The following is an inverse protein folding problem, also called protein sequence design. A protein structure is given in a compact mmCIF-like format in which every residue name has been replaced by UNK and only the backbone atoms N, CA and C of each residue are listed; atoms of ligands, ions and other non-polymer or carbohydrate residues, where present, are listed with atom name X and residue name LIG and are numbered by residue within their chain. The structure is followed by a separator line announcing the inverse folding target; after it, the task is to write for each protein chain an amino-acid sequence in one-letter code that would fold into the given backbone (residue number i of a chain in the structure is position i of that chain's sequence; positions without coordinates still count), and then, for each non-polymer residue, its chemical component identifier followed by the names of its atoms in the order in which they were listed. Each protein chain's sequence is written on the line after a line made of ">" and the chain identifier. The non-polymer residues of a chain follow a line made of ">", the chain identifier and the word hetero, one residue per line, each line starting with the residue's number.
data_IF_354432846426
#
_entry.id   IF_354432846426
#
_cell.length_a   1.000
_cell.length_b   1.000
_cell.length_c   1.000
_cell.angle_alpha   90.00
_cell.angle_beta   90.00
_cell.angle_gamma   90.00
#
_symmetry.space_group_name_H-M   'P 1'
#
loop_
_entity.id
_entity.type
_entity.pdbx_description
1 polymer ?
#
# COMPACT_ATOMS: atom_id res chain seq x y z
N UNK A 1 41.88 1.29 51.45
CA UNK A 1 43.03 1.65 50.29
C UNK A 1 41.56 0.95 49.30
N UNK A 2 41.80 2.58 48.13
CA UNK A 2 40.45 2.46 47.27
C UNK A 2 41.08 1.04 46.48
N UNK A 3 39.72 0.85 45.60
CA UNK A 3 39.35 -0.11 44.25
C UNK A 3 40.27 1.31 42.84
N UNK A 4 39.74 -0.04 42.20
CA UNK A 4 40.14 0.81 41.13
C UNK A 4 39.69 -0.08 39.94
N UNK A 5 38.53 -0.19 39.85
CA UNK A 5 38.00 -1.14 39.05
C UNK A 5 37.94 -0.45 37.25
N UNK A 6 38.49 -1.47 36.61
CA UNK A 6 38.63 -1.37 35.31
C UNK A 6 37.67 -0.67 34.15
N UNK A 7 37.95 0.59 33.54
CA UNK A 7 36.69 0.27 32.61
C UNK A 7 36.61 -0.65 31.21
N UNK A 8 34.86 -1.51 31.14
CA UNK A 8 34.75 -1.78 30.27
C UNK A 8 34.35 -0.66 29.36
N UNK A 9 34.93 -0.61 28.18
CA UNK A 9 34.60 -0.13 27.27
C UNK A 9 33.76 -0.97 26.28
N UNK A 10 32.31 -0.32 26.38
CA UNK A 10 31.33 -0.69 26.03
C UNK A 10 31.22 -0.08 24.54
N UNK A 11 32.17 -1.03 23.50
CA UNK A 11 31.48 -0.46 21.89
C UNK A 11 30.14 -0.09 22.13
N UNK A 12 29.54 1.10 21.61
CA UNK A 12 28.38 1.05 21.43
C UNK A 12 28.32 0.50 19.90
N UNK A 13 27.62 -0.34 19.75
CA UNK A 13 27.06 -0.42 18.25
C UNK A 13 26.78 0.36 17.39
N UNK A 14 26.99 1.42 17.04
CA UNK A 14 26.90 2.29 15.73
C UNK A 14 26.06 1.82 14.93
N UNK A 15 24.94 1.79 14.92
CA UNK A 15 23.72 1.38 13.97
C UNK A 15 24.24 2.19 12.68
N UNK A 16 24.68 1.46 11.55
CA UNK A 16 25.12 2.08 10.19
C UNK A 16 23.60 2.42 10.12
N UNK A 17 23.38 4.19 10.20
CA UNK A 17 22.00 4.39 9.10
C UNK A 17 22.33 4.17 8.20
N UNK A 18 21.73 3.85 7.11
CA UNK A 18 21.37 3.38 5.81
C UNK A 18 21.16 4.72 5.14
N UNK A 19 22.07 5.18 4.35
CA UNK A 19 21.65 6.71 3.83
C UNK A 19 20.30 6.52 2.78
N UNK A 20 20.17 5.27 2.29
CA UNK A 20 19.56 5.33 0.96
C UNK A 20 18.28 4.10 1.77
N UNK A 21 16.86 4.87 1.89
CA UNK A 21 15.88 3.13 2.67
C UNK A 21 14.94 3.39 0.85
N UNK A 22 14.50 2.02 1.17
CA UNK A 22 13.57 1.64 0.12
C UNK A 22 12.86 1.07 0.84
N UNK A 23 10.99 2.37 0.65
CA UNK A 23 10.18 1.88 0.46
C UNK A 23 8.88 1.18 0.53
N UNK A 24 8.15 0.90 1.41
CA UNK A 24 7.26 -0.50 1.04
C UNK A 24 8.03 -1.67 0.96
N UNK A 25 7.24 -2.81 0.64
CA UNK A 25 7.86 -4.08 0.04
C UNK A 25 8.73 -4.19 -1.24
N UNK A 26 10.21 -3.85 -1.21
CA UNK A 26 10.96 -4.06 -2.07
C UNK A 26 11.97 -5.40 -1.86
N UNK A 27 11.88 -6.32 -2.79
CA UNK A 27 12.87 -7.43 -2.79
C UNK A 27 14.35 -6.76 -3.20
N UNK A 28 15.08 -6.93 -2.12
CA UNK A 28 16.51 -6.50 -2.20
C UNK A 28 17.46 -6.93 -3.16
N UNK A 29 17.15 -7.74 -3.75
CA UNK A 29 17.98 -8.47 -4.62
C UNK A 29 17.61 -7.78 -5.74
N UNK A 30 16.71 -7.51 -6.03
CA UNK A 30 16.36 -7.06 -7.72
C UNK A 30 16.24 -5.61 -7.72
N UNK A 31 15.56 -4.83 -6.11
CA UNK A 31 15.87 -4.05 -6.38
C UNK A 31 14.22 -3.00 -7.14
N UNK A 32 13.36 -3.67 -7.81
CA UNK A 32 12.30 -3.61 -8.46
C UNK A 32 11.24 -3.21 -7.46
N UNK A 33 10.93 -1.91 -7.89
CA UNK A 33 9.32 -1.35 -7.32
C UNK A 33 8.34 -2.04 -8.19
N UNK A 34 7.76 -3.47 -8.15
CA UNK A 34 6.64 -4.11 -8.32
C UNK A 34 5.20 -3.60 -6.97
N UNK A 35 5.64 -3.06 -6.32
CA UNK A 35 3.97 -2.83 -5.53
C UNK A 35 3.61 -1.86 -5.68
N UNK A 36 2.13 -0.86 -5.62
CA UNK A 36 1.89 0.56 -6.08
C UNK A 36 2.78 1.11 -4.79
N UNK A 37 3.33 2.38 -4.52
CA UNK A 37 3.96 3.05 -3.54
C UNK A 37 5.05 2.57 -2.80
N UNK A 38 5.55 1.86 -3.62
CA UNK A 38 7.26 1.38 -3.21
C UNK A 38 7.77 2.16 -3.92
N UNK A 39 9.03 2.43 -3.44
CA UNK A 39 9.67 3.59 -3.70
C UNK A 39 11.31 3.45 -3.39
N UNK A 40 11.93 4.89 -2.88
CA UNK A 40 13.01 5.39 -2.23
C UNK A 40 13.00 6.48 -1.40
N UNK A 41 13.53 6.58 -0.09
CA UNK A 41 13.82 7.83 0.60
C UNK A 41 15.36 8.48 0.76
N UNK A 42 16.01 8.87 0.59
CA UNK A 42 17.24 10.11 1.14
C UNK A 42 17.24 11.18 1.68
N UNK A 43 17.81 11.68 2.37
CA UNK A 43 18.60 12.61 2.59
C UNK A 43 19.85 13.42 1.92
N UNK A 44 20.31 14.23 1.50
CA UNK A 44 21.45 14.90 1.24
C UNK A 44 22.09 15.88 1.39
N UNK A 45 22.85 16.42 1.83
CA UNK A 45 23.65 17.70 1.63
C UNK A 45 24.46 18.00 0.57
N UNK A 46 23.82 19.19 -0.85
CA UNK A 46 24.42 19.23 -1.37
C UNK A 46 22.95 19.75 -2.59
N UNK A 47 23.15 19.91 -4.12
CA UNK A 47 22.56 20.62 -5.01
C UNK A 47 21.74 20.24 -6.20
N UNK A 48 22.20 18.21 -5.83
CA UNK A 48 22.01 17.72 -7.32
C UNK A 48 21.60 16.61 -6.54
N UNK A 49 20.58 15.35 -6.61
CA UNK A 49 20.63 13.65 -6.88
C UNK A 49 19.88 13.32 -7.43
N UNK A 50 20.75 12.24 -8.11
CA UNK A 50 20.07 11.40 -8.84
C UNK A 50 19.68 9.97 -8.54
N UNK A 51 18.23 9.57 -9.21
CA UNK A 51 18.10 8.25 -8.99
C UNK A 51 18.15 7.12 -10.28
N UNK A 52 19.44 6.28 -10.16
CA UNK A 52 19.36 5.46 -11.76
C UNK A 52 18.39 4.70 -11.80
N UNK A 53 18.04 4.60 -13.32
CA UNK A 53 16.81 3.45 -13.31
C UNK A 53 17.44 2.62 -14.17
N UNK A 54 17.91 1.32 -13.43
CA UNK A 54 18.39 0.10 -14.15
C UNK A 54 17.81 -0.42 -15.62
N UNK A 55 15.86 -0.50 -15.42
CA UNK A 55 15.58 -1.23 -16.49
C UNK A 55 13.91 -0.97 -16.15
N UNK A 56 13.07 -0.71 -16.81
CA UNK A 56 11.69 -0.72 -16.79
C UNK A 56 10.80 -1.86 -17.29
N UNK A 57 9.78 -2.27 -17.31
CA UNK A 57 8.97 -2.93 -17.62
C UNK A 57 7.25 -2.07 -18.19
N UNK A 58 7.02 -2.77 -19.10
CA UNK A 58 5.96 -1.90 -19.41
C UNK A 58 5.53 -0.50 -19.29
N UNK A 59 4.70 0.49 -18.75
CA UNK A 59 4.34 1.64 -18.59
C UNK A 59 4.12 1.73 -17.03
N UNK A 60 5.02 2.87 -16.35
CA UNK A 60 5.06 3.16 -15.06
C UNK A 60 4.81 5.02 -14.95
N UNK A 61 4.40 5.28 -13.89
CA UNK A 61 4.44 6.31 -13.16
C UNK A 61 4.70 6.80 -11.80
N UNK A 62 5.39 7.78 -11.38
CA UNK A 62 5.81 8.12 -10.20
C UNK A 62 5.64 9.26 -9.56
N UNK A 63 5.77 9.85 -7.98
CA UNK A 63 5.68 10.64 -7.93
C UNK A 63 7.46 11.38 -6.98
N UNK A 64 7.85 12.00 -7.29
CA UNK A 64 9.22 12.70 -7.15
C UNK A 64 8.95 14.41 -6.15
N UNK A 65 9.28 13.76 -4.68
CA UNK A 65 8.75 14.38 -3.50
C UNK A 65 10.24 14.95 -3.29
N UNK A 66 10.56 16.51 -3.32
CA UNK A 66 11.66 16.98 -2.60
C UNK A 66 11.36 18.29 -1.91
N UNK A 67 11.49 18.14 -0.28
CA UNK A 67 11.31 19.08 0.67
C UNK A 67 10.03 19.39 1.00
N UNK A 68 9.22 18.25 0.87
CA UNK A 68 7.79 18.33 0.42
C UNK A 68 7.08 18.76 -0.70
N UNK A 69 7.90 18.86 -1.49
CA UNK A 69 7.20 19.80 -2.70
C UNK A 69 6.75 18.49 -3.92
N UNK A 70 5.63 17.65 -4.13
CA UNK A 70 5.35 16.37 -4.78
C UNK A 70 5.59 17.24 -6.39
N UNK A 71 6.09 16.22 -7.65
CA UNK A 71 6.35 16.36 -8.86
C UNK A 71 5.85 15.10 -9.47
N UNK A 72 5.08 14.85 -9.74
CA UNK A 72 3.83 14.24 -10.68
C UNK A 72 4.83 13.30 -12.03
N UNK A 73 5.52 12.20 -12.05
CA UNK A 73 6.22 11.50 -13.51
C UNK A 73 5.65 10.48 -14.15
N UNK A 74 4.75 11.61 -15.04
CA UNK A 74 3.46 10.27 -15.57
C UNK A 74 4.12 9.52 -16.48
N UNK A 75 4.91 8.95 -16.83
CA UNK A 75 5.70 7.71 -17.64
C UNK A 75 7.06 8.46 -17.40
N UNK A 76 7.80 6.75 -17.21
CA UNK A 76 9.37 6.49 -16.23
C UNK A 76 9.66 5.76 -17.13
N UNK A 77 10.24 6.69 -18.48
CA UNK A 77 11.51 5.72 -19.77
C UNK A 77 12.90 6.62 -19.91
N UNK A 78 13.38 7.26 -18.85
CA UNK A 78 14.19 7.63 -18.74
C UNK A 78 15.60 6.66 -17.99
N UNK A 79 16.90 6.60 -18.15
CA UNK A 79 17.78 6.13 -17.29
C UNK A 79 18.17 6.92 -15.94
N UNK A 80 17.70 7.74 -15.85
CA UNK A 80 17.41 8.09 -14.12
C UNK A 80 16.54 9.23 -13.67
N UNK A 81 16.07 9.58 -12.37
CA UNK A 81 15.03 10.15 -12.40
C UNK A 81 15.93 11.62 -11.07
N UNK A 82 16.17 12.45 -11.66
CA UNK A 82 17.06 13.53 -11.23
C UNK A 82 16.16 14.89 -10.10
N UNK A 83 17.09 15.22 -9.40
CA UNK A 83 16.23 16.33 -8.38
C UNK A 83 16.27 17.74 -9.59
N UNK A 84 15.09 18.36 -9.26
CA UNK A 84 14.67 19.75 -10.06
C UNK A 84 16.39 20.47 -10.10
N UNK A 85 16.43 21.41 -11.41
CA UNK A 85 17.54 22.20 -11.34
C UNK A 85 17.22 23.47 -10.78
N UNK A 86 18.11 24.18 -10.07
CA UNK A 86 18.24 25.24 -9.12
C UNK A 86 17.84 25.38 -7.88
N UNK A 87 18.05 23.82 -7.18
CA UNK A 87 18.38 23.72 -6.18
C UNK A 87 19.51 24.59 -5.66
N UNK A 88 19.34 25.13 -3.91
CA UNK A 88 20.42 25.75 -3.49
C UNK A 88 21.25 24.51 -2.82
N UNK A 89 22.84 24.69 -2.65
CA UNK A 89 23.49 23.93 -1.19
C UNK A 89 23.11 24.32 -0.47
N UNK A 90 22.30 22.59 0.19
CA UNK A 90 21.58 22.37 1.28
C UNK A 90 20.90 21.43 1.84
N UNK A 91 21.08 21.21 3.25
CA UNK A 91 20.20 19.99 3.35
C UNK A 91 18.75 19.48 2.40
N UNK A 92 18.45 18.43 1.83
CA UNK A 92 17.07 18.31 1.11
C UNK A 92 16.78 17.27 1.34
N UNK A 93 15.47 16.66 1.46
CA UNK A 93 15.10 15.54 1.59
C UNK A 93 14.43 14.93 0.38
N UNK A 94 14.53 14.13 -0.16
CA UNK A 94 13.94 12.99 -1.44
C UNK A 94 13.24 11.79 -1.31
N UNK A 95 11.85 11.33 -1.50
CA UNK A 95 11.47 10.58 -1.53
C UNK A 95 10.89 10.26 -3.07
N UNK A 96 11.05 8.90 -4.12
CA UNK A 96 10.26 8.96 -4.90
C UNK A 96 9.37 7.43 -4.74
N UNK A 97 8.23 7.54 -5.07
CA UNK A 97 7.25 6.43 -5.15
C UNK A 97 6.24 6.53 -6.18
N UNK A 98 6.67 4.66 -6.60
CA UNK A 98 5.78 4.63 -7.71
C UNK A 98 4.42 4.63 -7.37
N UNK A 99 3.44 5.25 -8.14
CA UNK A 99 2.50 5.55 -8.41
C UNK A 99 0.99 4.67 -8.56
N UNK A 100 1.58 3.53 -9.77
CA UNK A 100 1.18 2.55 -10.59
C UNK A 100 1.60 0.97 -9.78
N UNK A 101 0.48 0.14 -10.13
CA UNK A 101 0.94 -1.01 -9.59
C UNK A 101 1.27 -2.11 -11.38
N UNK A 102 1.86 -3.14 -10.48
CA UNK A 102 2.83 -4.10 -11.62
C UNK A 102 1.68 -4.63 -12.77
N UNK A 103 0.67 -4.28 -13.06
CA UNK A 103 -0.17 -5.27 -14.18
C UNK A 103 0.34 -3.86 -15.34
N UNK A 104 0.79 -2.53 -15.02
CA UNK A 104 1.11 -2.16 -16.14
C UNK A 104 2.55 -1.87 -16.28
N UNK A 105 3.46 -2.52 -15.32
CA UNK A 105 5.11 -2.30 -15.41
C UNK A 105 5.33 -2.01 -13.99
N UNK A 106 7.07 -2.53 -14.10
CA UNK A 106 8.13 -2.25 -13.02
C UNK A 106 8.92 -1.57 -13.32
N UNK A 107 9.69 -0.87 -12.13
CA UNK A 107 10.54 0.13 -12.02
C UNK A 107 11.99 -0.65 -11.25
N UNK A 108 13.26 -1.10 -11.98
CA UNK A 108 14.34 -1.30 -11.07
C UNK A 108 15.36 -0.42 -10.87
N UNK A 109 15.62 0.12 -9.45
CA UNK A 109 16.31 1.08 -8.84
C UNK A 109 17.96 0.57 -8.91
N UNK A 110 18.54 1.27 -9.48
CA UNK A 110 19.99 1.33 -9.30
C UNK A 110 20.64 2.25 -8.56
N UNK A 111 22.14 2.58 -9.01
CA UNK A 111 22.58 3.21 -7.66
C UNK A 111 22.12 4.97 -7.36
N UNK A 112 22.32 5.52 -6.30
CA UNK A 112 21.26 6.57 -5.91
C UNK A 112 22.88 7.26 -5.62
N UNK A 113 22.86 8.51 -6.35
CA UNK A 113 24.11 9.71 -6.68
C UNK A 113 23.77 10.86 -5.82
N UNK A 114 24.83 11.74 -5.52
CA UNK A 114 24.41 13.42 -5.49
C UNK A 114 25.92 14.09 -5.35
N UNK A 115 26.22 15.31 -5.89
CA UNK A 115 27.31 15.93 -5.58
C UNK A 115 27.32 16.52 -4.55
N UNK A 116 27.17 16.02 -3.34
CA UNK A 116 27.45 16.43 -1.81
C UNK A 116 26.96 15.13 -1.27
N UNK A 117 26.76 15.02 -0.07
CA UNK A 117 27.13 13.69 0.58
C UNK A 117 25.54 13.61 1.48
N UNK A 118 25.31 12.40 1.12
CA UNK A 118 24.21 11.82 2.21
C UNK A 118 24.25 11.87 3.55
N UNK A 119 22.87 12.04 3.82
CA UNK A 119 22.56 12.43 5.42
C UNK A 119 21.62 11.13 5.93
N UNK A 120 21.24 11.53 7.48
CA UNK A 120 20.89 10.20 8.04
C UNK A 120 19.49 9.88 7.49
N UNK A 121 18.77 8.61 7.39
CA UNK A 121 17.65 8.60 6.79
C UNK A 121 16.50 8.86 8.01
N UNK A 122 15.45 9.44 7.63
CA UNK A 122 14.08 9.88 8.55
C UNK A 122 13.20 8.65 8.19
N UNK A 123 13.47 7.78 9.31
CA UNK A 123 11.85 6.42 9.28
C UNK A 123 11.15 6.57 10.70
N UNK A 124 9.70 6.33 10.06
CA UNK A 124 9.04 6.63 10.86
C UNK A 124 9.13 4.88 12.10
N UNK A 125 8.92 5.17 13.23
CA UNK A 125 8.69 3.80 13.94
C UNK A 125 7.48 3.46 13.63
N UNK A 126 6.12 4.06 13.02
CA UNK A 126 4.94 3.80 13.05
C UNK A 126 4.67 3.29 11.60
N UNK A 127 4.30 1.65 11.41
CA UNK A 127 4.31 0.91 10.12
C UNK A 127 2.63 0.44 10.24
N UNK A 128 2.44 0.80 8.89
CA UNK A 128 1.36 0.23 8.47
C UNK A 128 1.05 -0.20 7.37
N UNK A 129 0.24 -1.62 7.19
CA UNK A 129 0.49 -2.66 5.91
C UNK A 129 -0.73 -1.99 5.67
N UNK A 130 -1.26 -1.88 4.44
CA UNK A 130 -2.65 -2.03 3.87
C UNK A 130 -2.68 -3.23 2.46
N UNK A 131 -3.11 -3.91 2.56
CA UNK A 131 -3.71 -4.49 1.38
C UNK A 131 -5.10 -4.47 0.77
N UNK A 132 -5.27 -4.48 -0.64
CA UNK A 132 -6.50 -4.74 -1.07
C UNK A 132 -6.17 -5.05 -2.34
N UNK A 133 -7.79 -4.07 -2.68
CA UNK A 133 -7.41 -4.32 -4.75
C UNK A 133 -7.35 -2.63 -5.16
N UNK A 134 -8.12 -2.63 -6.79
CA UNK A 134 -7.66 -1.74 -7.23
C UNK A 134 -7.99 -0.36 -6.65
N UNK A 135 -8.76 -0.16 -5.23
CA UNK A 135 -9.45 1.15 -4.34
C UNK A 135 -7.94 1.51 -3.55
N UNK A 136 -6.92 0.55 -3.44
CA UNK A 136 -5.78 0.56 -2.32
C UNK A 136 -4.57 0.12 -3.61
N UNK A 137 -4.72 0.20 -4.98
CA UNK A 137 -3.76 0.72 -5.44
C UNK A 137 -3.88 2.37 -6.10
N UNK A 138 -4.72 2.73 -6.23
CA UNK A 138 -5.31 3.96 -6.79
C UNK A 138 -5.65 3.76 -8.17
N UNK A 139 -6.57 2.63 -8.98
CA UNK A 139 -6.84 2.53 -9.99
C UNK A 139 -7.44 3.85 -10.60
N UNK A 140 -7.19 4.64 -11.39
CA UNK A 140 -8.04 5.41 -12.20
C UNK A 140 -7.99 7.08 -11.35
N UNK A 141 -7.61 7.27 -10.47
CA UNK A 141 -7.88 7.76 -9.22
C UNK A 141 -7.48 9.73 -9.96
N UNK A 142 -6.78 9.98 -11.11
CA UNK A 142 -6.21 10.90 -11.05
C UNK A 142 -7.10 11.15 -12.79
N UNK A 143 -7.95 10.72 -13.14
CA UNK A 143 -8.70 10.25 -14.51
C UNK A 143 -10.11 11.13 -13.95
N UNK A 144 -10.85 11.28 -14.88
CA UNK A 144 -11.86 12.34 -15.19
C UNK A 144 -12.71 11.36 -15.99
N UNK A 145 -13.95 10.35 -15.10
CA UNK A 145 -14.64 9.67 -15.83
C UNK A 145 -15.51 10.47 -17.23
N UNK A 146 -15.84 9.80 -18.34
CA UNK A 146 -15.33 7.94 -18.84
C UNK A 146 -14.34 8.51 -19.18
N UNK A 147 -13.14 7.55 -18.33
CA UNK A 147 -11.95 7.13 -18.64
C UNK A 147 -11.22 6.00 -19.13
N UNK A 148 -10.00 5.88 -19.33
CA UNK A 148 -9.38 4.44 -19.14
C UNK A 148 -8.48 4.43 -18.20
N UNK A 149 -8.12 3.83 -17.50
CA UNK A 149 -6.90 3.60 -16.43
C UNK A 149 -5.70 3.23 -17.15
N UNK A 150 -4.71 4.04 -17.00
CA UNK A 150 -2.94 3.48 -17.18
C UNK A 150 -2.85 4.09 -16.07
N UNK A 151 -1.26 3.54 -16.27
CA UNK A 151 -0.50 4.03 -15.51
C UNK A 151 -0.23 5.22 -14.96
N UNK A 152 -0.35 6.04 -15.62
CA UNK A 152 -0.40 8.01 -15.52
C UNK A 152 -1.72 8.67 -14.81
N UNK A 153 -2.69 7.37 -14.91
CA UNK A 153 -3.67 7.77 -14.30
C UNK A 153 -3.69 7.15 -12.97
N UNK A 154 -3.33 5.72 -12.79
CA UNK A 154 -2.97 5.30 -11.10
C UNK A 154 -2.35 6.69 -10.53
N UNK A 155 -2.76 6.61 -9.12
CA UNK A 155 -1.59 7.20 -7.88
C UNK A 155 -1.79 6.78 -6.57
N UNK A 156 -1.42 6.05 -6.27
CA UNK A 156 -0.63 5.21 -4.85
C UNK A 156 -0.70 6.14 -3.75
N UNK A 157 0.41 7.28 -4.08
CA UNK A 157 0.72 8.36 -2.73
C UNK A 157 -0.75 9.41 -2.79
N UNK A 158 -1.94 9.11 -3.44
CA UNK A 158 -3.21 10.18 -3.21
C UNK A 158 -4.20 9.03 -2.88
N UNK A 159 -3.96 7.54 -2.73
CA UNK A 159 -4.67 6.63 -2.05
C UNK A 159 -5.15 7.16 -0.21
N UNK A 160 -6.60 6.74 0.13
CA UNK A 160 -6.81 6.31 1.31
C UNK A 160 -5.77 5.93 2.29
N UNK A 161 -5.16 4.88 1.42
CA UNK A 161 -4.20 4.57 2.45
C UNK A 161 -2.76 5.26 2.79
N UNK A 162 -2.66 5.88 1.93
CA UNK A 162 -0.82 6.55 1.54
C UNK A 162 -1.27 8.24 2.77
N UNK A 163 -2.57 8.51 2.59
CA UNK A 163 -3.11 9.85 3.09
C UNK A 163 -2.81 9.49 4.19
N UNK A 164 -3.71 8.33 4.90
CA UNK A 164 -4.33 8.29 6.45
C UNK A 164 -2.57 8.05 6.98
N UNK A 165 -1.64 7.14 6.32
CA UNK A 165 -0.05 7.20 6.72
C UNK A 165 0.57 8.41 7.32
N UNK A 166 0.79 9.13 6.10
CA UNK A 166 1.29 10.67 5.84
C UNK A 166 0.33 11.80 7.34
N UNK A 167 -0.95 11.32 7.50
CA UNK A 167 -1.49 11.88 8.44
C UNK A 167 -1.03 11.33 9.83
N UNK A 168 -0.45 10.31 10.22
CA UNK A 168 -0.35 9.83 11.31
C UNK A 168 1.70 9.27 11.44
N UNK A 169 1.98 9.90 10.32
CA UNK A 169 3.63 10.08 10.29
C UNK A 169 4.08 9.16 10.57
N UNK A 170 3.35 7.88 9.49
CA UNK A 170 3.46 6.61 9.59
C UNK A 170 4.40 6.23 7.76
N UNK A 171 5.24 5.15 8.12
CA UNK A 171 5.76 4.38 7.34
C UNK A 171 5.00 3.56 6.52
N UNK A 172 4.39 3.45 5.07
CA UNK A 172 3.23 2.25 5.00
C UNK A 172 3.66 1.09 3.75
N UNK A 173 3.08 0.24 3.81
CA UNK A 173 3.81 -1.20 2.89
C UNK A 173 2.26 -1.43 1.92
N UNK A 174 2.26 -0.99 0.97
CA UNK A 174 0.68 -1.25 0.20
C UNK A 174 0.96 -2.56 -0.75
N UNK A 175 0.23 -3.47 -0.28
CA UNK A 175 -0.21 -4.84 -1.07
C UNK A 175 -1.42 -4.81 -1.51
N UNK A 176 -1.21 -4.37 -3.20
CA UNK A 176 -2.33 -4.05 -3.39
C UNK A 176 -2.30 -4.93 -4.85
N UNK A 177 -3.92 -4.98 -5.46
CA UNK A 177 -3.67 -5.47 -7.18
C UNK A 177 -4.81 -5.57 -8.06
N UNK A 178 -5.19 -5.10 -8.54
CA UNK A 178 -6.46 -4.10 -9.38
C UNK A 178 -7.19 -5.87 -9.52
N UNK A 179 -8.47 -6.00 -9.47
CA UNK A 179 -9.29 -6.96 -9.66
C UNK A 179 -8.93 -8.12 -8.57
N UNK A 180 -8.42 -8.15 -7.58
CA UNK A 180 -8.09 -9.03 -6.64
C UNK A 180 -8.95 -9.34 -5.95
N UNK A 181 -9.12 -10.89 -5.44
CA UNK A 181 -10.34 -10.60 -4.48
C UNK A 181 -9.62 -11.53 -3.44
N UNK A 182 -10.55 -11.14 -1.98
CA UNK A 182 -10.20 -12.65 -1.28
C UNK A 182 -10.33 -13.94 -1.22
N UNK A 183 -10.96 -14.38 -2.12
CA UNK A 183 -11.92 -15.86 -2.09
C UNK A 183 -11.70 -16.01 -3.63
N UNK A 184 -11.92 -14.83 -4.51
CA UNK A 184 -12.28 -14.74 -6.48
C UNK A 184 -11.90 -13.34 -6.84
N UNK A 185 -11.39 -13.51 -7.37
CA UNK A 185 -11.39 -12.16 -8.13
C UNK A 185 -12.11 -11.43 -9.31
N UNK A 186 -11.89 -10.43 -10.17
CA UNK A 186 -13.13 -10.04 -10.57
C UNK A 186 -14.04 -11.40 -11.50
N UNK A 187 -15.23 -10.39 -11.52
CA UNK A 187 -15.91 -11.33 -12.47
C UNK A 187 -15.43 -10.91 -13.92
N UNK A 188 -15.54 -12.21 -15.04
CA UNK A 188 -15.39 -12.03 -16.09
C UNK A 188 -15.85 -13.16 -17.15
N UNK A 189 -16.12 -13.73 -18.15
CA UNK A 189 -16.77 -14.70 -19.25
C UNK A 189 -15.98 -15.92 -18.79
N UNK A 190 -14.59 -15.79 -18.49
CA UNK A 190 -13.76 -17.29 -18.26
C UNK A 190 -13.21 -16.70 -17.42
N UNK A 191 -13.14 -17.60 -15.93
CA UNK A 191 -13.33 -17.47 -14.96
C UNK A 191 -11.85 -17.20 -14.38
N UNK A 192 -11.05 -16.69 -13.81
CA UNK A 192 -9.83 -15.78 -13.33
C UNK A 192 -9.30 -16.54 -12.89
N UNK A 193 -8.43 -17.43 -12.80
CA UNK A 193 -7.92 -18.40 -11.93
C UNK A 193 -6.76 -17.82 -11.63
N UNK A 194 -5.76 -16.55 -11.27
CA UNK A 194 -4.54 -16.34 -11.00
C UNK A 194 -5.19 -16.40 -9.27
N UNK A 195 -3.78 -15.80 -8.98
CA UNK A 195 -3.56 -16.03 -7.28
C UNK A 195 -4.76 -14.76 -7.11
N UNK A 196 -5.41 -15.33 -5.69
CA UNK A 196 -6.27 -14.49 -5.05
C UNK A 196 -5.67 -13.60 -4.00
N UNK A 197 -5.96 -12.54 -3.22
CA UNK A 197 -4.91 -11.63 -2.49
C UNK A 197 -3.98 -12.66 -1.00
N UNK A 198 -4.62 -13.79 -0.54
CA UNK A 198 -3.97 -14.10 0.72
C UNK A 198 -2.63 -14.75 -0.43
N UNK A 199 -2.39 -15.76 -1.32
CA UNK A 199 -1.72 -16.52 -1.89
C UNK A 199 -0.37 -15.34 -2.44
N UNK A 200 -0.79 -14.09 -3.05
CA UNK A 200 -0.23 -13.11 -3.87
C UNK A 200 0.34 -12.13 -2.61
N UNK A 201 -0.18 -12.29 -1.05
CA UNK A 201 0.40 -11.48 -0.23
C UNK A 201 1.87 -11.64 0.28
N UNK A 202 1.70 -13.19 -0.14
CA UNK A 202 3.11 -14.30 0.27
C UNK A 202 4.20 -13.88 -0.37
N UNK A 203 3.99 -13.19 -1.69
CA UNK A 203 5.22 -12.60 -2.18
C UNK A 203 6.15 -11.31 -1.99
N UNK A 204 7.38 -11.59 -2.23
CA UNK A 204 8.41 -10.58 -2.03
C UNK A 204 7.92 -9.06 -2.95
N UNK A 205 8.36 -9.26 -4.24
CA UNK A 205 7.59 -8.32 -5.55
C UNK A 205 6.65 -9.13 -5.80
N UNK A 206 5.82 -8.05 -6.36
CA UNK A 206 4.67 -8.35 -6.68
C UNK A 206 4.32 -9.51 -7.98
N UNK A 207 5.43 -9.86 -8.41
CA UNK A 207 5.91 -10.62 -9.83
C UNK A 207 6.84 -11.85 -9.39
N UNK A 208 7.32 -11.85 -8.20
CA UNK A 208 8.29 -13.10 -7.10
C UNK A 208 7.04 -14.33 -7.52
N UNK A 209 8.21 -15.43 -7.23
CA UNK A 209 7.02 -16.34 -6.85
C UNK A 209 6.21 -16.50 -5.22
N UNK A 210 5.47 -17.34 -5.30
CA UNK A 210 4.63 -17.55 -4.37
C UNK A 210 5.65 -18.02 -3.05
N UNK A 211 5.33 -17.56 -1.50
CA UNK A 211 6.13 -17.58 -0.71
C UNK A 211 7.85 -16.73 -0.59
N UNK A 212 7.78 -16.42 -1.40
CA UNK A 212 9.50 -15.74 -1.39
C UNK A 212 9.65 -14.63 -0.37
N UNK A 213 8.54 -13.74 0.23
CA UNK A 213 9.04 -12.94 1.16
C UNK A 213 8.76 -13.52 2.68
N UNK A 214 10.02 -13.15 3.13
CA UNK A 214 10.35 -13.71 4.33
C UNK A 214 10.60 -12.97 5.47
N UNK A 215 9.08 -11.80 5.46
CA UNK A 215 8.85 -11.38 6.88
C UNK A 215 9.70 -10.78 7.87
N UNK A 216 10.72 -10.18 7.23
CA UNK A 216 11.72 -8.96 8.28
C UNK A 216 11.37 -8.86 9.09
N UNK A 217 11.64 -8.41 10.81
CA UNK A 217 10.97 -7.96 11.42
C UNK A 217 11.18 -6.73 11.33
N UNK A 218 12.36 -5.67 10.67
CA UNK A 218 12.53 -4.46 10.69
C UNK A 218 11.47 -3.75 9.92
N UNK A 219 10.40 -4.41 9.16
CA UNK A 219 9.31 -4.59 8.11
C UNK A 219 7.93 -4.69 8.99
N UNK A 220 7.94 -5.63 10.23
CA UNK A 220 6.47 -5.74 11.21
C UNK A 220 5.73 -4.61 11.55
N UNK A 221 4.63 -4.68 10.81
CA UNK A 221 3.80 -3.10 10.95
C UNK A 221 3.31 -3.40 12.39
N UNK A 222 2.65 -1.96 12.48
CA UNK A 222 1.78 -2.09 14.11
C UNK A 222 0.55 -2.16 13.71
N UNK A 223 -0.14 -1.76 12.43
CA UNK A 223 -1.43 -2.12 11.81
C UNK A 223 -1.33 -2.62 10.44
N UNK A 224 -2.44 -3.76 10.47
CA UNK A 224 -2.60 -4.25 8.90
C UNK A 224 -4.04 -3.67 8.82
N UNK A 225 -4.38 -2.77 7.78
CA UNK A 225 -5.39 -2.67 6.87
C UNK A 225 -5.74 -3.49 6.21
N UNK A 226 -6.98 -4.06 6.14
CA UNK A 226 -7.50 -5.04 4.66
C UNK A 226 -8.60 -4.05 4.29
N UNK A 227 -8.77 -3.78 3.12
CA UNK A 227 -9.86 -3.52 2.07
C UNK A 227 -9.95 -4.27 0.73
N UNK A 228 -10.72 -5.25 0.93
CA UNK A 228 -11.03 -5.95 -0.39
C UNK A 228 -12.12 -6.95 -0.15
N UNK A 229 -12.70 -7.45 -1.10
CA UNK A 229 -14.49 -7.64 -1.06
C UNK A 229 -15.15 -7.22 -2.17
N UNK A 230 -14.37 -5.80 -3.06
CA UNK A 230 -15.50 -5.65 -4.19
C UNK A 230 -15.44 -6.60 -5.37
N UNK A 231 -14.60 -7.32 -5.62
CA UNK A 231 -14.42 -8.42 -6.76
C UNK A 231 -14.66 -9.25 -6.45
N UNK A 232 -14.98 -9.90 -4.88
CA UNK A 232 -15.66 -10.78 -4.38
C UNK A 232 -17.05 -11.09 -4.11
N UNK A 233 -17.73 -9.95 -4.44
CA UNK A 233 -19.22 -9.30 -4.25
C UNK A 233 -19.68 -9.09 -5.68
N UNK A 234 -18.82 -8.89 -6.54
CA UNK A 234 -19.18 -9.15 -8.49
C UNK A 234 -19.33 -9.96 -8.56
N UNK A 235 -21.10 -9.80 -9.65
CA UNK A 235 -21.66 -10.89 -9.95
C UNK A 235 -22.35 -10.86 -11.12
N UNK A 236 -22.35 -11.56 -12.03
CA UNK A 236 -23.39 -11.21 -13.08
C UNK A 236 -23.83 -12.92 -13.51
N UNK A 237 -25.72 -12.66 -13.35
CA UNK A 237 -26.40 -13.85 -13.94
C UNK A 237 -25.60 -14.51 -15.55
N UNK A 238 -25.83 -15.71 -14.82
CA UNK A 238 -25.44 -16.84 -16.07
C UNK A 238 -23.86 -16.73 -16.44
N UNK A 239 -22.75 -16.21 -15.81
CA UNK A 239 -21.85 -16.02 -15.27
C UNK A 239 -21.16 -16.43 -14.44
N UNK A 240 -21.26 -15.49 -13.60
CA UNK A 240 -21.35 -15.85 -11.98
C UNK A 240 -22.17 -15.76 -10.44
N UNK A 241 -22.56 -16.94 -9.66
CA UNK A 241 -23.66 -16.59 -8.58
C UNK A 241 -23.17 -15.55 -7.55
N UNK A 242 -23.76 -15.06 -7.24
CA UNK A 242 -23.50 -13.75 -5.86
C UNK A 242 -22.84 -14.54 -4.57
N UNK A 243 -21.42 -14.04 -4.39
CA UNK A 243 -20.84 -14.62 -3.39
C UNK A 243 -21.24 -15.21 -2.29
N UNK A 244 -21.34 -16.24 -1.38
CA UNK A 244 -21.97 -16.65 -0.01
C UNK A 244 -21.28 -16.12 1.02
N UNK A 245 -22.14 -15.34 1.99
CA UNK A 245 -21.57 -14.54 3.10
C UNK A 245 -20.37 -15.16 3.84
N UNK A 246 -20.96 -16.58 4.59
CA UNK A 246 -20.42 -17.13 5.32
C UNK A 246 -19.21 -17.66 4.68
N UNK A 247 -19.19 -17.55 3.09
CA UNK A 247 -17.55 -18.11 2.64
C UNK A 247 -16.68 -17.26 2.58
N UNK A 248 -17.41 -15.69 2.32
CA UNK A 248 -16.09 -14.67 2.78
C UNK A 248 -16.16 -14.14 4.00
N UNK A 249 -16.69 -14.35 4.85
CA UNK A 249 -16.87 -14.36 6.40
C UNK A 249 -15.17 -15.58 7.05
N UNK A 250 -15.55 -16.55 6.33
CA UNK A 250 -14.46 -17.96 7.08
C UNK A 250 -13.05 -17.78 6.37
N UNK A 251 -13.25 -17.01 4.83
CA UNK A 251 -12.03 -16.33 4.19
C UNK A 251 -11.47 -15.28 5.12
N UNK A 252 -11.99 -14.30 5.21
CA UNK A 252 -11.68 -13.26 5.92
C UNK A 252 -10.87 -13.70 7.25
N UNK A 253 -11.57 -14.34 7.99
CA UNK A 253 -11.16 -15.38 9.30
C UNK A 253 -9.57 -15.63 8.97
N UNK A 254 -9.75 -16.93 8.09
CA UNK A 254 -8.49 -17.18 7.82
C UNK A 254 -7.29 -16.57 7.42
N UNK A 255 -7.55 -15.43 6.60
CA UNK A 255 -6.62 -14.45 6.12
C UNK A 255 -5.99 -13.89 7.45
N UNK A 256 -6.70 -13.31 8.19
CA UNK A 256 -6.37 -12.74 9.29
C UNK A 256 -5.47 -13.05 10.09
N UNK A 257 -6.07 -14.71 10.47
CA UNK A 257 -5.35 -15.72 10.82
C UNK A 257 -4.01 -15.60 10.65
N UNK A 258 -4.10 -15.93 9.01
CA UNK A 258 -2.57 -16.41 8.54
C UNK A 258 -1.46 -15.12 8.45
N UNK A 259 -1.92 -13.91 8.39
CA UNK A 259 -1.03 -12.53 8.39
C UNK A 259 -0.54 -12.86 10.31
N UNK A 260 -1.40 -12.94 11.35
CA UNK A 260 -0.81 -13.10 12.76
C UNK A 260 -0.19 -14.16 13.04
N UNK A 261 -0.06 -15.21 12.22
CA UNK A 261 1.30 -15.86 12.53
C UNK A 261 2.60 -15.20 12.34
N UNK A 262 2.58 -13.84 11.25
CA UNK A 262 3.47 -13.33 11.09
C UNK A 262 3.87 -12.42 12.03
N UNK A 263 2.91 -11.59 12.05
CA UNK A 263 2.54 -10.20 13.05
C UNK A 263 1.58 -10.29 13.77
N UNK A 264 1.81 -10.90 15.14
CA UNK A 264 1.40 -11.33 16.24
C UNK A 264 0.56 -10.27 17.16
N UNK A 265 1.37 -9.11 17.18
CA UNK A 265 1.15 -7.74 17.78
C UNK A 265 0.10 -7.04 17.20
N UNK A 266 0.20 -6.68 15.75
CA UNK A 266 -0.37 -6.39 14.88
C UNK A 266 -1.69 -5.81 15.44
N UNK A 267 -2.80 -4.39 15.02
CA UNK A 267 -3.86 -4.47 15.27
C UNK A 267 -4.73 -4.16 13.53
N UNK A 268 -5.67 -5.12 13.54
CA UNK A 268 -6.24 -5.02 12.30
C UNK A 268 -7.52 -4.19 11.94
N UNK A 269 -7.65 -3.64 10.88
CA UNK A 269 -8.87 -2.66 10.53
C UNK A 269 -9.46 -3.86 9.32
N UNK A 270 -10.44 -3.77 9.17
CA UNK A 270 -11.06 -4.20 8.23
C UNK A 270 -11.98 -3.17 7.48
N UNK A 271 -11.98 -3.22 5.91
CA UNK A 271 -13.17 -1.80 5.29
C UNK A 271 -13.96 -2.83 4.63
N UNK A 272 -14.90 -1.75 4.56
CA UNK A 272 -16.10 -2.06 3.60
C UNK A 272 -16.00 -1.04 2.40
N UNK A 273 -15.97 -2.25 1.39
CA UNK A 273 -15.86 -1.10 0.04
C UNK A 273 -16.22 0.34 -0.09
N UNK A 274 -15.99 1.70 -0.95
CA UNK A 274 -16.76 2.36 -1.35
C UNK A 274 -17.79 2.10 -2.44
N UNK A 275 -17.09 1.18 -3.34
CA UNK A 275 -17.87 0.80 -4.46
C UNK A 275 -19.17 -0.23 -4.80
N UNK A 276 -19.31 -0.68 -3.34
CA UNK A 276 -20.77 -1.46 -3.31
C UNK A 276 -21.28 -0.31 -2.73
N UNK A 277 -22.54 -0.69 -2.72
CA UNK A 277 -23.93 -0.38 -2.36
C UNK A 277 -25.02 -1.34 -2.77
N UNK A 278 -26.04 -1.16 -1.58
CA UNK A 278 -27.30 -1.57 -1.48
C UNK A 278 -28.55 -1.42 -2.92
N UNK A 279 -28.30 -0.49 -3.61
CA UNK A 279 -29.24 -0.43 -4.96
C UNK A 279 -28.44 -1.51 -5.76
N UNK A 280 -27.31 -1.73 -6.19
CA UNK A 280 -26.69 -2.59 -7.37
C UNK A 280 -26.11 -3.68 -6.77
N UNK A 281 -26.13 -4.72 -7.87
CA UNK A 281 -27.05 -4.52 -9.22
C UNK A 281 -28.89 -4.80 -8.90
N UNK A 282 -29.26 -5.20 -7.90
CA UNK A 282 -30.61 -5.20 -7.23
C UNK A 282 -30.78 -4.99 -5.58
N UNK A 283 -31.96 -3.96 -5.40
CA UNK A 283 -32.06 -3.71 -4.00
C UNK A 283 -31.96 -5.14 -2.70
N UNK A 284 -32.06 -6.31 -3.30
CA UNK A 284 -32.11 -7.30 -3.19
C UNK A 284 -31.13 -8.01 -2.42
N UNK A 285 -30.01 -7.56 -3.16
CA UNK A 285 -28.61 -8.03 -2.87
C UNK A 285 -28.06 -7.60 -1.94
N UNK A 286 -28.42 -6.19 -1.66
CA UNK A 286 -27.70 -5.25 -0.71
C UNK A 286 -26.34 -5.27 -0.07
N UNK A 287 -25.81 -5.39 -1.61
CA UNK A 287 -23.83 -6.10 -1.56
C UNK A 287 -23.33 -4.89 -0.14
N UNK A 288 -23.61 -3.93 -0.26
CA UNK A 288 -22.51 -3.07 0.95
C UNK A 288 -23.23 -3.71 2.35
N UNK A 289 -24.05 -3.80 2.92
CA UNK A 289 -24.78 -4.33 4.02
C UNK A 289 -24.94 -5.93 4.40
N UNK A 290 -24.52 -6.23 2.93
CA UNK A 290 -24.21 -7.96 3.26
C UNK A 290 -23.26 -8.12 3.54
N UNK A 291 -21.77 -6.94 2.37
CA UNK A 291 -20.39 -6.75 3.13
C UNK A 291 -19.86 -6.74 4.39
N UNK A 292 -20.94 -6.04 4.95
CA UNK A 292 -20.52 -5.16 6.33
C UNK A 292 -20.75 -6.00 7.29
N UNK A 293 -22.13 -6.82 6.85
CA UNK A 293 -22.57 -7.82 8.06
C UNK A 293 -22.01 -8.91 8.04
N UNK A 294 -21.17 -9.47 7.03
CA UNK A 294 -19.92 -10.56 7.15
C UNK A 294 -18.65 -10.39 7.67
N UNK A 295 -17.96 -8.96 7.73
CA UNK A 295 -16.60 -8.46 7.95
C UNK A 295 -17.14 -8.56 9.88
N UNK A 296 -18.39 -8.28 9.79
CA UNK A 296 -18.47 -7.74 11.90
C UNK A 296 -18.47 -9.76 12.55
N UNK A 297 -19.05 -10.76 11.40
CA UNK A 297 -18.93 -11.79 11.41
C UNK A 297 -17.80 -12.08 11.85
N UNK A 298 -16.90 -12.26 10.96
CA UNK A 298 -15.56 -12.29 10.76
C UNK A 298 -15.13 -12.11 12.00
N UNK A 299 -15.02 -10.93 12.26
CA UNK A 299 -14.34 -9.89 13.74
C UNK A 299 -15.19 -10.21 14.96
N UNK A 300 -15.97 -10.98 14.59
CA UNK A 300 -16.88 -11.15 16.26
C UNK A 300 -16.21 -12.84 16.17
N UNK A 301 -15.58 -13.71 14.99
CA UNK A 301 -14.69 -14.64 15.24
C UNK A 301 -13.27 -14.57 16.01
N UNK A 302 -12.99 -13.61 15.84
CA UNK A 302 -11.16 -13.07 15.94
C UNK A 302 -11.26 -11.93 17.07
N UNK A 303 -12.01 -11.58 17.73
CA UNK A 303 -12.51 -10.92 19.17
C UNK A 303 -11.16 -11.38 20.22
N UNK A 304 -11.44 -12.61 20.39
CA UNK A 304 -10.69 -13.20 21.53
C UNK A 304 -9.13 -13.38 21.23
N UNK A 305 -8.46 -13.06 20.22
CA UNK A 305 -7.40 -13.06 19.75
C UNK A 305 -6.69 -12.42 19.12
N UNK A 306 -7.55 -10.90 18.68
CA UNK A 306 -6.77 -9.91 17.65
C UNK A 306 -7.07 -8.64 18.38
N UNK A 307 -6.83 -7.45 18.24
CA UNK A 307 -7.13 -5.82 17.81
C UNK A 307 -7.35 -5.99 16.77
N UNK A 308 -9.01 -6.02 16.60
CA UNK A 308 -9.61 -5.86 15.05
C UNK A 308 -10.99 -5.33 15.30
N UNK A 309 -11.19 -4.46 14.12
CA UNK A 309 -12.11 -3.18 13.99
C UNK A 309 -12.35 -2.95 12.55
N UNK A 310 -13.91 -2.97 12.60
CA UNK A 310 -14.55 -2.78 11.26
C UNK A 310 -14.25 -1.04 10.86
N UNK A 311 -13.60 -0.60 9.70
CA UNK A 311 -13.86 0.57 9.55
C UNK A 311 -14.78 0.77 8.57
N UNK A 312 -16.02 1.09 8.49
CA UNK A 312 -16.81 1.63 7.67
C UNK A 312 -17.15 2.34 6.62
N UNK A 313 -16.82 2.53 5.55
CA UNK A 313 -15.94 3.51 4.54
C UNK A 313 -17.63 3.33 3.99
N UNK A 314 -18.46 4.76 3.74
CA UNK A 314 -19.88 4.98 3.14
C UNK A 314 -19.51 4.93 1.34
N UNK A 315 -20.74 4.61 0.52
CA UNK A 315 -20.37 4.23 -0.33
C UNK A 315 -20.43 5.59 -1.33
N UNK A 316 -19.11 5.48 -2.23
CA UNK A 316 -19.21 6.81 -2.89
C UNK A 316 -20.23 7.43 -3.84
N UNK A 317 -20.23 8.81 -3.86
CA UNK A 317 -21.05 9.38 -4.83
C UNK A 317 -20.85 9.18 -6.13
N UNK A 318 -21.31 10.25 -7.57
CA UNK A 318 -21.46 9.82 -8.66
C UNK A 318 -20.17 10.50 -9.32
N UNK A 319 -19.64 11.09 -8.41
CA UNK A 319 -17.94 11.80 -8.70
C UNK A 319 -17.00 10.73 -8.91
N UNK A 320 -16.45 10.18 -9.68
CA UNK A 320 -15.82 9.33 -10.24
C UNK A 320 -14.55 9.35 -11.11
N UNK A 321 -13.96 8.44 -10.24
CA UNK A 321 -12.35 8.65 -11.67
C UNK A 321 -12.78 7.47 -12.41
N UNK A 322 -11.64 6.90 -12.87
CA UNK A 322 -11.54 5.85 -14.41
C UNK A 322 -12.43 4.83 -14.20
N UNK A 323 -13.58 3.77 -14.48
CA UNK A 323 -14.11 2.91 -14.33
C UNK A 323 -14.85 2.58 -12.92
N UNK A 324 -15.66 4.35 -12.51
CA UNK A 324 -16.25 4.42 -11.35
C UNK A 324 -15.16 4.41 -9.97
N UNK A 325 -14.52 4.25 -10.24
CA UNK A 325 -13.24 4.15 -8.97
C UNK A 325 -13.42 5.51 -8.19
N UNK A 326 -13.19 5.52 -6.77
CA UNK A 326 -13.01 6.78 -6.32
C UNK A 326 -11.97 7.44 -6.47
N UNK A 327 -12.50 8.72 -6.88
CA UNK A 327 -11.76 10.20 -7.62
C UNK A 327 -10.83 10.35 -5.91
N UNK A 328 -9.53 11.44 -6.15
CA UNK A 328 -8.91 12.09 -5.08
C UNK A 328 -9.67 12.69 -3.90
N UNK A 329 -10.98 13.15 -3.77
CA UNK A 329 -11.88 14.12 -2.63
C UNK A 329 -12.22 12.93 -2.28
N UNK A 330 -13.08 11.67 -2.89
CA UNK A 330 -13.09 10.58 -1.89
C UNK A 330 -12.21 9.39 -0.96
N UNK A 331 -11.30 9.68 -1.58
CA UNK A 331 -9.99 8.91 -1.01
C UNK A 331 -9.75 9.92 -0.08
N UNK A 332 -9.48 11.04 0.02
CA UNK A 332 -9.21 12.49 1.33
C UNK A 332 -10.21 11.67 2.46
N UNK A 333 -11.59 11.81 1.72
CA UNK A 333 -12.66 11.68 2.83
C UNK A 333 -12.45 10.26 3.55
N UNK A 334 -12.10 9.13 2.97
CA UNK A 334 -11.37 7.77 3.38
C UNK A 334 -10.59 7.64 4.44
N UNK A 335 -9.81 8.35 4.05
CA UNK A 335 -8.70 9.02 5.03
C UNK A 335 -8.67 9.38 6.21
N UNK A 336 -9.41 10.25 6.08
CA UNK A 336 -9.69 10.93 7.29
C UNK A 336 -10.50 10.01 8.46
N UNK A 337 -11.23 8.93 7.72
CA UNK A 337 -12.03 8.13 8.78
C UNK A 337 -10.77 6.73 8.96
N UNK A 338 -9.99 6.51 8.30
CA UNK A 338 -9.07 5.59 8.51
C UNK A 338 -8.27 6.14 9.27
N UNK A 339 -7.60 7.38 9.35
CA UNK A 339 -6.53 7.69 10.09
C UNK A 339 -6.98 8.23 11.43
N UNK A 340 -8.15 8.22 11.99
CA UNK A 340 -9.13 8.56 13.32
C UNK A 340 -8.94 6.77 13.95
N UNK A 341 -9.23 5.97 13.05
CA UNK A 341 -9.87 4.64 13.45
C UNK A 341 -8.41 4.24 14.11
N UNK A 342 -7.36 4.38 13.20
CA UNK A 342 -6.09 3.91 13.44
C UNK A 342 -5.63 4.50 14.51
N UNK A 343 -5.50 6.11 14.80
CA UNK A 343 -5.11 6.90 16.00
C UNK A 343 -5.76 6.87 17.31
N UNK A 344 -7.06 6.60 17.03
CA UNK A 344 -8.19 5.91 17.97
C UNK A 344 -7.44 4.34 18.69
N UNK A 345 -7.22 3.55 17.86
CA UNK A 345 -6.73 2.30 18.44
C UNK A 345 -4.98 1.94 18.76
N UNK A 346 -4.11 2.87 18.23
CA UNK A 346 -2.94 2.69 18.50
C UNK A 346 -2.42 3.96 18.92
N UNK A 347 -3.48 4.78 20.03
CA UNK A 347 -2.80 5.74 20.18
C UNK A 347 -1.80 7.20 19.92
N UNK A 348 -1.76 6.79 18.59
CA UNK A 348 -0.70 7.88 17.81
C UNK A 348 -1.26 9.55 17.43
#
# INVERSE_FOLDING_TARGET
>A
MKLTISPFVLLAAIDHVTAERFLGRVNPDTRELTWPGTGVSFTFTGSSASIEIEATTGTNSAQLTIDGVATVIPDVNGTSITTPAGLRNGNHTVELRKRSEALFGTISVGNITTDGTFGPDMYSSRKIQVIGDSITVGYGLDGVNPCVNTAAVENNPKTYAALAADALNADYDIIAWSGIGLTRNYVSPTPDTSDIMPQRWTRYGALDSLNSYTFPGNATPDAVVINLGTNDFGYQTGIRDPIVPAEYTAAMVNFVKTIQKHYPDAAFFLLTSPMLNDGYPSTQDAQKTTQKNALNAAIAQLQNSTSISLVDIPSQGSDVGCDYHPNAATHAAMAEILAKALAGELGW
#
